data_IF_620084007387
#
_entry.id   IF_620084007387
#
_cell.length_a   1.000
_cell.length_b   1.000
_cell.length_c   1.000
_cell.angle_alpha   90.00
_cell.angle_beta   90.00
_cell.angle_gamma   90.00
#
_symmetry.space_group_name_H-M   'P 1'
#
loop_
_entity.id
_entity.type
_entity.pdbx_description
1 polymer ?
#
# COMPACT_ATOMS: atom_id res chain seq x y z
N UNK A 1 10.43 -33.51 -70.31
CA UNK A 1 11.28 -33.07 -68.91
C UNK A 1 9.66 -32.06 -68.30
N UNK A 2 8.49 -33.00 -67.64
CA UNK A 2 8.14 -33.20 -66.77
C UNK A 2 8.13 -32.25 -65.41
N UNK A 3 7.35 -30.85 -65.31
CA UNK A 3 6.57 -31.43 -64.00
C UNK A 3 5.30 -30.24 -63.57
N UNK A 4 4.82 -30.27 -63.70
CA UNK A 4 3.67 -29.59 -63.56
C UNK A 4 3.23 -29.42 -62.03
N UNK A 5 2.60 -28.28 -61.41
CA UNK A 5 2.12 -28.12 -60.00
C UNK A 5 1.46 -26.54 -59.57
N UNK A 6 0.49 -26.39 -60.34
CA UNK A 6 -0.94 -26.01 -59.53
C UNK A 6 -0.96 -24.91 -59.02
N UNK A 7 -1.74 -23.94 -59.13
CA UNK A 7 -2.33 -22.63 -58.34
C UNK A 7 -3.59 -23.09 -57.51
N UNK A 8 -3.70 -22.93 -56.51
CA UNK A 8 -4.79 -22.61 -55.66
C UNK A 8 -4.84 -21.58 -54.98
N UNK A 9 -6.20 -21.24 -55.47
CA UNK A 9 -7.29 -20.21 -54.97
C UNK A 9 -7.49 -19.64 -53.33
N UNK A 10 -7.80 -18.29 -52.91
CA UNK A 10 -8.16 -18.29 -51.74
C UNK A 10 -7.62 -17.51 -50.73
N UNK A 11 -7.42 -16.33 -50.03
CA UNK A 11 -9.05 -15.61 -49.81
C UNK A 11 -8.37 -13.89 -49.47
N UNK A 12 -9.54 -13.52 -50.18
CA UNK A 12 -10.00 -11.61 -50.18
C UNK A 12 -9.69 -10.76 -48.64
N UNK A 13 -9.13 -10.52 -48.77
CA UNK A 13 -8.80 -9.28 -47.65
C UNK A 13 -9.65 -8.03 -48.62
N UNK A 14 -10.45 -7.72 -48.14
CA UNK A 14 -11.62 -6.29 -48.64
C UNK A 14 -11.27 -4.94 -48.33
N UNK A 15 -11.95 -4.07 -48.56
CA UNK A 15 -11.26 -3.09 -48.42
C UNK A 15 -11.95 -2.26 -47.00
N UNK A 16 -11.52 -2.94 -45.66
CA UNK A 16 -11.64 -2.24 -44.09
C UNK A 16 -10.64 -1.88 -43.81
N UNK A 17 -9.44 -1.20 -44.38
CA UNK A 17 -8.52 -0.43 -43.70
C UNK A 17 -9.04 1.31 -43.08
N UNK A 18 -10.08 1.61 -44.03
CA UNK A 18 -10.91 2.67 -43.42
C UNK A 18 -11.76 2.97 -42.77
N UNK A 19 -12.28 2.09 -41.34
CA UNK A 19 -13.35 1.96 -40.68
C UNK A 19 -12.82 1.81 -39.00
N UNK A 20 -11.19 1.29 -39.11
CA UNK A 20 -10.65 0.54 -37.59
C UNK A 20 -10.11 2.30 -37.25
N UNK A 21 -10.29 3.79 -37.68
CA UNK A 21 -10.16 4.87 -37.17
C UNK A 21 -10.74 5.95 -36.60
N UNK A 22 -12.06 5.69 -36.48
CA UNK A 22 -13.10 6.30 -35.86
C UNK A 22 -14.04 5.88 -34.95
N UNK A 23 -13.73 4.56 -34.48
CA UNK A 23 -14.19 4.24 -33.18
C UNK A 23 -13.31 3.09 -32.03
N UNK A 24 -12.14 3.30 -31.88
CA UNK A 24 -11.75 3.44 -30.34
C UNK A 24 -11.32 4.68 -29.39
N UNK A 25 -13.07 4.40 -28.91
CA UNK A 25 -12.70 4.83 -26.97
C UNK A 25 -12.47 6.09 -26.77
N UNK A 26 -13.25 6.98 -26.89
CA UNK A 26 -14.10 7.86 -26.00
C UNK A 26 -13.79 6.72 -24.64
N UNK A 27 -12.59 6.97 -24.05
CA UNK A 27 -12.93 6.50 -22.44
C UNK A 27 -11.46 6.55 -22.09
N UNK A 28 -10.75 8.05 -21.67
CA UNK A 28 -10.28 7.83 -20.76
C UNK A 28 -8.98 7.26 -20.67
N UNK A 29 -8.07 6.93 -21.28
CA UNK A 29 -6.59 6.67 -20.62
C UNK A 29 -6.07 8.00 -19.98
N UNK A 30 -6.31 7.85 -18.89
CA UNK A 30 -5.52 8.74 -17.93
C UNK A 30 -4.31 7.65 -17.80
N UNK A 31 -3.59 7.81 -18.28
CA UNK A 31 -1.91 7.60 -18.90
C UNK A 31 -1.10 7.79 -17.08
N UNK A 32 -1.66 7.10 -16.11
CA UNK A 32 -0.89 7.25 -15.36
C UNK A 32 0.76 7.35 -15.83
N UNK A 33 1.33 8.47 -15.25
CA UNK A 33 2.69 8.74 -15.64
C UNK A 33 3.84 7.76 -14.87
N UNK A 34 4.26 7.35 -16.14
CA UNK A 34 5.25 5.94 -15.09
C UNK A 34 6.37 6.76 -14.26
N UNK A 35 6.75 8.10 -14.49
CA UNK A 35 7.66 8.86 -13.58
C UNK A 35 7.62 8.65 -12.06
N UNK A 36 6.35 8.86 -12.14
CA UNK A 36 5.36 9.69 -10.92
C UNK A 36 5.27 7.95 -9.87
N UNK A 37 5.00 7.26 -10.32
CA UNK A 37 4.65 5.90 -9.83
C UNK A 37 6.43 5.53 -9.05
N UNK A 38 7.64 5.54 -9.91
CA UNK A 38 8.48 5.49 -9.97
C UNK A 38 9.31 6.32 -8.28
N UNK A 39 8.65 7.94 -8.91
CA UNK A 39 9.36 8.92 -7.60
C UNK A 39 8.44 8.11 -6.09
N UNK A 40 7.29 8.04 -6.01
CA UNK A 40 6.70 7.54 -5.04
C UNK A 40 7.14 6.27 -4.61
N UNK A 41 7.05 5.39 -5.23
CA UNK A 41 8.25 4.12 -4.66
C UNK A 41 9.28 4.68 -3.87
N UNK A 42 10.36 5.49 -4.62
CA UNK A 42 11.20 5.82 -3.68
C UNK A 42 11.19 6.55 -2.50
N UNK A 43 10.15 7.33 -2.43
CA UNK A 43 9.61 8.06 -1.39
C UNK A 43 9.22 6.64 -0.25
N UNK A 44 8.61 6.27 -0.29
CA UNK A 44 8.38 4.81 0.45
C UNK A 44 9.08 4.21 0.76
N UNK A 45 9.83 3.88 0.12
CA UNK A 45 11.10 2.90 0.37
C UNK A 45 12.05 4.31 1.58
N UNK A 46 12.44 5.21 1.51
CA UNK A 46 13.23 6.24 1.68
C UNK A 46 12.87 6.16 3.41
N UNK A 47 11.31 6.34 3.32
CA UNK A 47 10.59 6.63 4.75
C UNK A 47 10.56 5.46 5.86
N UNK A 48 10.17 4.17 4.90
CA UNK A 48 10.69 2.41 5.28
C UNK A 48 12.08 2.12 6.12
N UNK A 49 13.28 2.71 5.36
CA UNK A 49 14.58 2.52 5.94
C UNK A 49 14.77 3.57 6.97
N UNK A 50 14.65 4.86 6.81
CA UNK A 50 14.44 5.66 8.08
C UNK A 50 13.87 5.38 9.13
N UNK A 51 12.49 5.00 9.11
CA UNK A 51 11.49 4.11 10.02
C UNK A 51 12.39 2.90 11.04
N UNK A 52 12.65 1.88 10.23
CA UNK A 52 13.32 0.98 10.42
C UNK A 52 14.94 1.35 11.15
N UNK A 53 15.77 2.18 10.82
CA UNK A 53 16.73 2.80 11.43
C UNK A 53 16.54 3.31 12.62
N UNK A 54 15.44 4.36 12.61
CA UNK A 54 14.88 4.66 14.23
C UNK A 54 14.50 3.70 14.96
N UNK A 55 13.85 2.75 14.61
CA UNK A 55 13.70 1.60 15.69
C UNK A 55 14.73 0.46 16.08
N UNK A 56 15.81 0.08 15.28
CA UNK A 56 17.32 -0.35 15.85
C UNK A 56 17.86 0.41 16.61
N UNK A 57 18.02 1.29 16.42
CA UNK A 57 18.54 2.53 17.42
C UNK A 57 18.15 2.40 18.41
N UNK A 58 16.58 2.99 18.48
CA UNK A 58 15.49 3.09 20.07
C UNK A 58 15.54 1.91 20.39
N UNK A 59 15.76 0.16 20.18
CA UNK A 59 16.05 -0.86 20.68
C UNK A 59 17.10 -1.14 21.46
N UNK A 60 18.26 -0.28 20.33
CA UNK A 60 19.67 -0.78 21.24
C UNK A 60 19.56 0.51 22.52
N UNK A 61 19.27 1.16 22.48
CA UNK A 61 19.58 2.90 23.57
C UNK A 61 18.19 2.11 24.84
N UNK A 62 17.36 1.82 24.80
CA UNK A 62 16.68 1.44 25.46
C UNK A 62 16.46 0.27 26.63
N UNK A 63 16.80 0.53 28.01
CA UNK A 63 17.17 -0.63 29.63
C UNK A 63 16.16 -1.83 29.02
N UNK A 64 16.72 -2.90 29.46
CA UNK A 64 16.38 -4.07 29.45
C UNK A 64 14.76 -3.78 30.31
N UNK A 65 13.54 -4.75 30.18
CA UNK A 65 12.69 -4.66 30.25
C UNK A 65 12.42 -5.43 32.06
N UNK A 66 11.95 -4.06 32.44
CA UNK A 66 11.97 -4.57 34.24
C UNK A 66 10.68 -4.76 35.21
N UNK A 67 9.76 -4.83 34.14
CA UNK A 67 8.52 -5.85 34.59
C UNK A 67 8.54 -7.13 35.00
N UNK A 68 7.82 -7.40 36.14
CA UNK A 68 7.44 -8.63 36.25
C UNK A 68 6.61 -9.46 35.51
N UNK A 69 7.45 -10.65 34.86
CA UNK A 69 5.97 -11.70 34.44
C UNK A 69 7.05 -11.88 32.75
N UNK A 70 5.71 -12.74 32.21
CA UNK A 70 6.12 -13.11 30.71
C UNK A 70 5.83 -11.89 29.82
N UNK A 71 6.44 -11.26 28.74
CA UNK A 71 5.90 -10.23 27.97
C UNK A 71 6.96 -10.38 26.77
N UNK A 72 6.30 -9.50 25.45
CA UNK A 72 7.01 -9.70 24.37
C UNK A 72 7.81 -9.02 24.28
N UNK A 73 9.50 -9.58 23.71
CA UNK A 73 10.55 -8.58 23.29
C UNK A 73 10.21 -7.43 22.45
N UNK A 74 10.76 -6.54 22.35
CA UNK A 74 10.77 -5.24 20.91
C UNK A 74 11.10 -5.95 20.05
N UNK A 75 10.61 -5.42 18.83
CA UNK A 75 10.48 -5.78 17.45
C UNK A 75 10.53 -5.24 16.21
N UNK A 76 10.76 -5.38 15.13
CA UNK A 76 10.69 -4.58 13.81
C UNK A 76 10.03 -5.53 13.12
N UNK A 77 8.53 -4.80 12.66
CA UNK A 77 7.57 -6.43 12.11
C UNK A 77 7.70 -6.40 10.16
N UNK A 78 8.52 -5.12 10.03
CA UNK A 78 8.53 -4.64 8.67
C UNK A 78 8.07 -3.27 7.98
N UNK A 79 7.64 -2.57 8.98
CA UNK A 79 6.34 -1.75 8.79
C UNK A 79 7.02 -0.22 10.29
N UNK A 80 6.43 -1.04 11.37
CA UNK A 80 6.47 -0.52 12.80
C UNK A 80 7.85 -1.39 13.73
N UNK A 81 7.79 0.16 14.48
CA UNK A 81 8.66 -0.66 16.10
C UNK A 81 7.80 -1.03 16.89
N UNK A 82 7.95 -2.42 17.33
CA UNK A 82 7.29 -2.54 18.79
C UNK A 82 8.43 -2.87 19.96
N UNK A 83 7.79 -2.33 21.14
CA UNK A 83 8.19 -2.39 22.40
C UNK A 83 7.77 -3.61 22.74
N UNK A 84 8.63 -3.83 24.41
CA UNK A 84 8.18 -4.84 24.67
C UNK A 84 7.38 -4.70 25.47
N UNK A 85 6.49 -5.43 25.18
CA UNK A 85 4.71 -5.90 25.69
C UNK A 85 4.29 -6.67 26.70
N UNK A 86 3.56 -6.62 27.69
CA UNK A 86 3.61 -7.72 28.39
C UNK A 86 2.50 -8.78 28.12
N UNK A 87 2.69 -10.22 28.39
CA UNK A 87 1.84 -11.23 28.03
C UNK A 87 0.11 -11.25 28.29
N UNK A 88 -0.66 -11.26 27.44
CA UNK A 88 -2.27 -11.28 27.44
C UNK A 88 -2.28 -9.62 26.82
N UNK A 89 -1.77 -8.54 26.37
CA UNK A 89 -1.63 -7.43 26.24
C UNK A 89 -1.68 -7.00 24.97
N UNK A 90 -2.24 -5.97 23.85
CA UNK A 90 -1.88 -5.23 22.89
C UNK A 90 -1.07 -4.41 23.03
N UNK A 91 0.09 -4.39 22.09
CA UNK A 91 0.69 -2.92 21.99
C UNK A 91 -0.26 -2.45 20.67
N UNK A 92 -0.43 -1.00 21.06
CA UNK A 92 -1.18 -0.35 19.70
C UNK A 92 -0.31 1.57 19.56
N UNK A 93 -0.24 1.39 18.07
CA UNK A 93 0.27 2.52 17.47
C UNK A 93 -0.74 2.92 16.60
N UNK A 94 -0.17 4.49 16.60
CA UNK A 94 -0.64 4.95 14.67
C UNK A 94 -0.36 4.16 13.83
N UNK A 95 -1.08 3.98 12.36
CA UNK A 95 -0.73 3.61 11.63
C UNK A 95 0.58 4.47 10.29
N UNK A 96 1.15 3.67 9.92
CA UNK A 96 2.59 4.68 9.53
C UNK A 96 1.91 5.67 7.96
N UNK A 97 2.60 6.51 7.99
CA UNK A 97 2.11 7.31 6.71
C UNK A 97 3.41 7.26 5.47
N UNK A 98 3.68 5.90 5.27
CA UNK A 98 4.01 5.27 4.06
C UNK A 98 3.54 5.55 2.71
N UNK A 99 2.15 4.97 2.99
CA UNK A 99 0.92 4.92 1.79
C UNK A 99 0.07 5.44 2.00
N UNK A 100 0.08 6.11 0.62
CA UNK A 100 -1.39 6.70 0.21
C UNK A 100 -3.00 6.63 0.63
N UNK A 101 -2.65 5.33 0.66
CA UNK A 101 -4.23 4.65 1.02
C UNK A 101 -3.97 4.45 2.74
N UNK A 102 -3.28 4.92 3.72
CA UNK A 102 -3.12 4.98 4.90
C UNK A 102 -3.68 5.81 5.49
N UNK A 103 -4.40 5.64 6.68
CA UNK A 103 -5.00 6.83 7.55
C UNK A 103 -3.94 6.96 9.16
N UNK A 104 -2.79 7.69 9.05
CA UNK A 104 -2.29 7.83 10.48
C UNK A 104 -2.92 8.53 11.48
N UNK A 105 -4.02 8.10 11.42
CA UNK A 105 -5.08 8.47 12.78
C UNK A 105 -5.27 7.35 13.31
N UNK A 106 -5.62 6.20 12.45
CA UNK A 106 -6.17 4.94 12.68
C UNK A 106 -5.10 3.97 13.28
N UNK A 107 -5.58 3.03 13.96
CA UNK A 107 -4.70 2.02 15.11
C UNK A 107 -4.29 0.92 14.46
N UNK A 108 -2.95 0.75 14.55
CA UNK A 108 -2.16 -0.49 14.73
C UNK A 108 -2.23 -1.26 15.24
N UNK A 109 -2.21 -3.28 15.47
CA UNK A 109 -2.57 -3.13 17.10
C UNK A 109 -1.44 -4.72 16.44
N UNK A 110 -0.67 -4.87 17.95
CA UNK A 110 0.23 -6.35 17.71
C UNK A 110 -0.37 -7.00 19.16
N UNK A 111 -0.59 -8.07 19.09
CA UNK A 111 -0.95 -9.04 20.57
C UNK A 111 0.30 -9.46 20.69
N UNK A 112 0.46 -9.31 21.95
CA UNK A 112 1.50 -10.42 22.93
C UNK A 112 0.49 -11.53 23.17
N UNK A 113 1.15 -12.47 23.01
CA UNK A 113 0.18 -14.12 23.65
C UNK A 113 0.30 -14.16 25.29
N UNK A 114 -0.56 -14.69 26.14
CA UNK A 114 0.14 -15.02 27.75
C UNK A 114 0.77 -15.78 27.64
N UNK A 115 1.39 -16.57 26.35
CA UNK A 115 2.60 -17.21 26.79
C UNK A 115 4.27 -16.26 26.61
N UNK A 116 3.85 -15.08 26.63
CA UNK A 116 5.02 -14.18 26.36
C UNK A 116 5.79 -14.00 24.50
N UNK A 117 4.71 -14.46 23.83
CA UNK A 117 5.27 -15.40 22.48
C UNK A 117 4.12 -14.03 21.11
N UNK A 118 5.01 -12.88 20.58
CA UNK A 118 4.15 -12.40 19.20
C UNK A 118 3.11 -13.11 18.73
N UNK A 119 1.93 -13.09 18.84
CA UNK A 119 1.06 -13.20 17.85
C UNK A 119 1.29 -13.81 16.60
N UNK A 120 0.73 -14.93 16.28
CA UNK A 120 0.84 -15.51 15.00
C UNK A 120 -0.30 -15.59 13.79
N UNK A 121 0.21 -15.18 12.70
CA UNK A 121 -1.42 -15.45 12.07
C UNK A 121 -1.43 -17.20 12.06
N UNK A 122 -2.78 -17.72 11.55
CA UNK A 122 -2.92 -19.07 11.41
C UNK A 122 -3.03 -19.18 10.49
N UNK A 123 -2.81 -19.01 8.87
CA UNK A 123 -2.75 -19.39 8.00
C UNK A 123 -1.42 -19.13 7.26
N UNK A 124 -0.52 -18.60 7.60
CA UNK A 124 0.83 -18.70 7.83
C UNK A 124 1.87 -18.29 8.38
N UNK A 125 1.39 -19.02 9.64
CA UNK A 125 2.38 -19.09 10.85
C UNK A 125 3.58 -18.22 11.42
N UNK A 126 3.58 -17.10 10.57
CA UNK A 126 4.17 -16.06 10.68
C UNK A 126 3.94 -14.73 12.02
N UNK A 127 4.90 -14.66 12.59
CA UNK A 127 4.19 -13.00 13.50
C UNK A 127 3.86 -12.07 12.49
N UNK A 128 2.27 -11.54 13.09
CA UNK A 128 1.64 -10.96 12.60
C UNK A 128 1.40 -9.49 13.60
N UNK A 129 1.09 -8.30 12.71
CA UNK A 129 0.47 -7.12 13.13
C UNK A 129 -0.75 -6.84 12.44
N UNK A 130 -1.80 -6.09 12.93
CA UNK A 130 -3.09 -5.69 12.99
C UNK A 130 -2.88 -4.70 12.39
N UNK A 131 -2.93 -4.25 10.95
CA UNK A 131 -3.07 -3.01 9.77
C UNK A 131 -4.81 -2.88 9.12
N UNK A 132 -5.59 -3.90 9.54
CA UNK A 132 -6.14 -4.20 8.74
C UNK A 132 -7.76 -2.54 9.26
N UNK A 133 -7.30 -1.70 10.31
CA UNK A 133 -7.53 -0.44 10.22
C UNK A 133 -7.09 0.67 9.17
N UNK A 134 -6.12 0.78 9.36
CA UNK A 134 -4.90 1.86 8.50
C UNK A 134 -5.63 2.03 7.08
N UNK A 135 -6.19 0.92 6.40
CA UNK A 135 -6.95 1.45 5.27
C UNK A 135 -8.08 1.27 4.86
N UNK A 136 -9.36 1.04 5.89
CA UNK A 136 -10.30 0.62 6.36
C UNK A 136 -11.81 1.67 5.85
N UNK A 137 -10.98 3.12 5.54
CA UNK A 137 -12.18 4.09 5.67
C UNK A 137 -11.48 4.99 4.64
N UNK A 138 -9.96 4.83 4.14
CA UNK A 138 -9.15 5.35 2.64
C UNK A 138 -10.35 5.17 1.85
N UNK A 139 -10.76 4.53 1.21
CA UNK A 139 -12.07 4.98 0.09
C UNK A 139 -12.98 5.45 0.40
N UNK A 140 -13.57 5.69 1.15
CA UNK A 140 -14.71 7.04 1.24
C UNK A 140 -14.19 8.08 1.67
N UNK A 141 -12.57 8.42 2.58
CA UNK A 141 -12.29 9.65 2.60
C UNK A 141 -11.38 10.07 1.42
N UNK A 142 -11.24 9.34 0.18
CA UNK A 142 -10.79 9.86 -0.88
C UNK A 142 -11.73 10.29 -2.05
N UNK A 143 -12.98 9.98 -1.80
CA UNK A 143 -14.18 10.28 -2.26
C UNK A 143 -14.61 11.50 -1.95
N UNK A 144 -14.10 11.75 -0.68
CA UNK A 144 -14.70 13.27 0.18
C UNK A 144 -13.92 14.36 -0.17
N UNK A 145 -12.34 13.85 0.05
CA UNK A 145 -11.39 15.05 -0.35
C UNK A 145 -11.28 15.75 -1.84
N UNK A 146 -12.16 15.43 -2.83
CA UNK A 146 -11.89 16.10 -3.97
C UNK A 146 -13.09 17.04 -4.40
N UNK A 147 -14.23 16.81 -3.21
CA UNK A 147 -15.03 17.74 -3.08
C UNK A 147 -14.98 18.69 -2.40
N UNK A 148 -13.89 18.68 -1.04
CA UNK A 148 -13.54 20.11 -0.18
C UNK A 148 -12.51 20.78 -0.70
N UNK A 149 -12.00 20.37 -1.77
CA UNK A 149 -10.98 21.50 -2.88
C UNK A 149 -11.61 21.82 -3.37
N UNK A 150 -12.97 21.75 -4.24
CA UNK A 150 -14.19 22.24 -4.80
C UNK A 150 -14.71 23.32 -3.94
N UNK A 151 -14.93 23.80 -2.72
CA UNK A 151 -15.30 24.63 -2.33
C UNK A 151 -14.44 25.82 -2.17
N UNK A 152 -12.98 25.92 -2.39
CA UNK A 152 -12.31 27.09 -2.30
C UNK A 152 -12.11 28.02 -3.59
N UNK A 153 -12.89 27.64 -4.40
CA UNK A 153 -12.91 28.24 -5.67
C UNK A 153 -14.05 29.29 -6.18
N UNK A 154 -14.60 29.33 -4.84
CA UNK A 154 -15.62 30.39 -5.03
C UNK A 154 -15.98 31.23 -4.21
N UNK A 155 -15.32 32.35 -3.91
CA UNK A 155 -15.44 33.61 -3.00
C UNK A 155 -14.27 34.54 -3.43
N UNK A 156 -14.15 34.72 -4.74
CA UNK A 156 -13.65 36.14 -4.78
C UNK A 156 -14.63 37.16 -5.33
N UNK A 157 -15.22 37.70 -5.09
CA UNK A 157 -16.17 38.92 -5.51
C UNK A 157 -16.37 40.50 -5.43
N UNK A 158 -16.18 41.48 -6.43
CA UNK A 158 -15.70 42.83 -6.11
C UNK A 158 -15.35 43.85 -5.32
N UNK A 159 -14.15 44.49 -6.01
CA UNK A 159 -14.36 45.57 -6.04
C UNK A 159 -13.86 46.49 -7.33
#
# INVERSE_FOLDING_TARGET
>A
MSLRLRAFYTSLATPNFLIKQQIKNVFIEFYADPTLESMEYSVIRQKIVDSQFKCYERMNKAPPYKKKGLYCNRTWDGWLCWDDTPAGENADQNCPDYFQDFDPTEIATKYCEKTGTWFRHPETNRTWSNYTRCNSFTNEKRKTEPCLSYYIVICGKSN
#
